data_IF_895937391523
#
_entry.id   IF_895937391523
#
_cell.length_a   1.000
_cell.length_b   1.000
_cell.length_c   1.000
_cell.angle_alpha   90.00
_cell.angle_beta   90.00
_cell.angle_gamma   90.00
#
_symmetry.space_group_name_H-M   'P 1'
#
loop_
_entity.id
_entity.type
_entity.pdbx_description
1 polymer ?
#
# COMPACT_ATOMS: atom_id res chain seq x y z
N UNK A 1 -22.86 12.49 5.20
CA UNK A 1 -21.87 10.87 5.50
C UNK A 1 -20.43 11.19 5.21
N UNK A 2 -19.40 11.61 5.96
CA UNK A 2 -18.09 11.42 5.62
C UNK A 2 -18.01 10.29 5.41
N UNK A 3 -17.99 9.75 4.51
CA UNK A 3 -17.36 8.58 3.68
C UNK A 3 -15.77 8.60 3.97
N UNK A 4 -15.44 7.74 5.37
CA UNK A 4 -13.79 7.34 5.73
C UNK A 4 -12.90 7.17 4.27
N UNK A 5 -12.56 8.31 4.05
CA UNK A 5 -11.42 7.76 3.15
C UNK A 5 -10.14 7.09 3.69
N UNK A 6 -10.06 6.18 3.55
CA UNK A 6 -9.04 5.27 3.38
C UNK A 6 -7.69 6.23 3.10
N UNK A 7 -7.39 6.15 2.45
CA UNK A 7 -6.52 7.02 1.59
C UNK A 7 -5.82 8.38 2.53
N UNK A 8 -6.67 9.14 2.51
CA UNK A 8 -6.03 10.23 3.56
C UNK A 8 -5.75 9.51 5.03
N UNK A 9 -6.29 8.51 5.64
CA UNK A 9 -6.20 7.95 6.92
C UNK A 9 -5.38 7.04 6.97
N UNK A 10 -4.34 6.73 5.83
CA UNK A 10 -3.00 5.88 5.60
C UNK A 10 -2.13 7.29 5.54
N UNK A 11 -2.60 7.98 4.77
CA UNK A 11 -1.60 9.33 4.80
C UNK A 11 -1.04 10.61 5.87
N UNK A 12 -1.96 10.15 6.90
CA UNK A 12 -0.92 10.25 8.13
C UNK A 12 -0.01 9.82 8.44
N UNK A 13 0.41 8.88 8.42
CA UNK A 13 1.75 7.84 8.89
C UNK A 13 2.99 8.40 8.51
N UNK A 14 3.28 8.91 9.66
CA UNK A 14 4.92 9.22 9.38
C UNK A 14 5.90 8.34 8.75
N UNK A 15 6.31 8.84 7.48
CA UNK A 15 6.95 7.88 7.10
C UNK A 15 8.49 7.65 7.20
N UNK A 16 8.98 6.67 7.49
CA UNK A 16 10.59 6.57 8.74
C UNK A 16 11.76 6.16 7.28
N UNK A 17 11.69 5.97 5.95
CA UNK A 17 11.92 6.02 4.82
C UNK A 17 12.52 6.79 4.60
N UNK A 18 14.31 6.81 4.19
CA UNK A 18 14.96 7.57 3.72
C UNK A 18 14.31 8.18 2.24
N UNK A 19 13.99 9.25 2.42
CA UNK A 19 13.59 10.40 1.40
C UNK A 19 14.43 10.49 -0.27
N UNK A 20 15.52 9.75 -0.16
CA UNK A 20 16.59 9.75 -1.51
C UNK A 20 16.13 8.17 -1.97
N UNK A 21 15.71 7.67 -0.99
CA UNK A 21 15.55 5.87 -1.36
C UNK A 21 14.08 5.67 -1.47
N UNK A 22 13.09 6.64 -1.93
CA UNK A 22 11.62 6.84 -1.97
C UNK A 22 11.27 6.47 -3.72
N UNK A 23 10.72 5.69 -3.68
CA UNK A 23 10.42 5.55 -5.80
C UNK A 23 8.29 5.81 -5.46
N UNK A 24 8.03 5.27 -3.99
CA UNK A 24 6.36 5.31 -4.26
C UNK A 24 6.08 5.66 -2.55
N UNK A 25 4.90 6.44 -2.81
CA UNK A 25 4.46 6.77 -1.32
C UNK A 25 3.94 6.06 -0.63
N UNK A 26 4.39 6.26 0.81
CA UNK A 26 3.93 4.85 1.88
C UNK A 26 2.44 4.61 2.01
N UNK A 27 1.40 5.42 1.69
CA UNK A 27 0.13 5.46 1.58
C UNK A 27 -0.52 4.36 0.56
N UNK A 28 0.80 4.72 -0.45
CA UNK A 28 -0.23 3.10 -1.95
C UNK A 28 0.37 2.01 -1.41
N UNK A 29 1.89 2.15 -0.79
CA UNK A 29 2.55 0.65 -0.69
C UNK A 29 1.51 0.02 1.09
N UNK A 30 1.11 0.85 1.72
CA UNK A 30 0.34 0.39 2.55
C UNK A 30 -1.26 -0.17 1.97
N UNK A 31 -2.10 0.82 1.17
CA UNK A 31 -3.15 0.46 0.59
C UNK A 31 -2.63 -1.16 -0.26
N UNK A 32 -1.52 -1.24 -0.72
CA UNK A 32 -1.39 -2.01 -1.36
C UNK A 32 -1.49 -3.45 -0.67
N UNK A 33 -0.47 -3.52 0.35
CA UNK A 33 -0.24 -4.73 1.66
C UNK A 33 -1.76 -4.81 2.13
N UNK A 34 -2.19 -4.30 2.30
CA UNK A 34 -3.62 -4.38 2.95
C UNK A 34 -4.53 -5.17 2.15
N UNK A 35 -5.18 -4.75 0.77
CA UNK A 35 -5.55 -5.23 -0.46
C UNK A 35 -5.25 -6.67 0.01
N UNK A 36 -3.92 -6.75 -0.56
CA UNK A 36 -3.00 -7.98 -0.62
C UNK A 36 -3.41 -9.29 0.28
N UNK A 37 -3.22 -8.80 1.45
CA UNK A 37 -3.15 -9.56 2.34
C UNK A 37 -4.49 -10.18 2.85
N UNK A 38 -5.98 -8.74 2.90
CA UNK A 38 -7.15 -9.49 2.86
C UNK A 38 -7.18 -10.53 1.76
N UNK A 39 -6.72 -10.25 0.47
CA UNK A 39 -6.88 -10.90 -0.82
C UNK A 39 -6.32 -12.63 -0.86
N UNK A 40 -5.67 -12.73 0.83
CA UNK A 40 -4.96 -13.79 1.06
C UNK A 40 -3.53 -13.91 0.81
N UNK A 41 -2.38 -12.98 0.23
CA UNK A 41 -1.04 -12.74 0.10
C UNK A 41 -0.80 -13.32 1.88
N UNK A 42 0.15 -14.03 2.21
CA UNK A 42 1.11 -14.62 3.00
C UNK A 42 2.37 -13.73 3.17
N UNK A 43 2.85 -13.56 2.17
CA UNK A 43 4.22 -12.85 2.12
C UNK A 43 4.48 -11.82 1.29
N UNK A 44 5.58 -10.99 0.80
CA UNK A 44 5.95 -10.04 0.42
C UNK A 44 5.86 -10.09 -1.21
N UNK A 45 6.16 -11.49 -1.55
CA UNK A 45 6.41 -11.66 -3.39
C UNK A 45 4.68 -11.65 -3.88
N UNK A 46 4.14 -12.59 -2.85
CA UNK A 46 2.60 -12.57 -3.58
C UNK A 46 1.86 -11.21 -3.20
N UNK A 47 2.55 -9.87 -2.72
CA UNK A 47 2.01 -8.80 -2.61
C UNK A 47 2.26 -8.18 -3.67
N UNK A 48 3.58 -8.48 -3.84
CA UNK A 48 4.46 -7.88 -5.03
C UNK A 48 3.81 -8.27 -6.65
N UNK A 49 3.49 -9.44 -6.63
CA UNK A 49 2.44 -10.08 -7.64
C UNK A 49 1.48 -9.58 -7.68
N UNK A 50 0.70 -9.29 -6.40
CA UNK A 50 -0.92 -8.93 -6.68
C UNK A 50 -0.85 -7.72 -7.09
N UNK A 51 0.39 -6.89 -6.69
CA UNK A 51 0.24 -5.53 -7.41
C UNK A 51 0.83 -5.26 -8.77
N UNK A 52 1.14 -5.90 -9.57
CA UNK A 52 1.90 -6.08 -10.87
C UNK A 52 0.48 -6.70 -11.54
N UNK A 53 -0.33 -7.96 -11.34
CA UNK A 53 -1.49 -8.56 -12.14
C UNK A 53 -2.60 -7.50 -12.41
N UNK A 54 -2.60 -6.15 -11.90
CA UNK A 54 -3.34 -5.31 -12.93
C UNK A 54 -2.49 -4.33 -13.80
N UNK A 55 -1.67 -4.66 -14.35
CA UNK A 55 -1.02 -3.61 -14.92
C UNK A 55 -0.80 -3.63 -16.51
N UNK A 56 -1.63 -5.20 -17.14
CA UNK A 56 -1.89 -5.46 -18.27
C UNK A 56 -3.34 -5.35 -18.38
#
# INVERSE_FOLDING_TARGET
MNAFNLIEQLSITSDPRQNWKVEHKLSDILLLTICAVIAGAEDWEEIEDFGVERLD
#
